data_IF_385795866245
#
_entry.id   IF_385795866245
#
_cell.length_a   1.000
_cell.length_b   1.000
_cell.length_c   1.000
_cell.angle_alpha   90.00
_cell.angle_beta   90.00
_cell.angle_gamma   90.00
#
_symmetry.space_group_name_H-M   'P 1'
#
loop_
_entity.id
_entity.type
_entity.pdbx_description
1 polymer ?
#
# COMPACT_ATOMS: atom_id res chain seq x y z
N UNK A 1 3.10 -0.06 -19.57
CA UNK A 1 3.11 -1.34 -19.06
C UNK A 1 3.77 -2.07 -20.55
N UNK A 2 4.67 -3.37 -20.34
CA UNK A 2 5.02 -3.76 -21.47
C UNK A 2 3.84 -4.65 -22.08
N UNK A 3 3.82 -4.72 -23.02
CA UNK A 3 2.64 -5.54 -24.27
C UNK A 3 2.27 -6.94 -23.51
N UNK A 4 1.58 -7.11 -23.20
CA UNK A 4 1.05 -8.88 -22.87
C UNK A 4 1.65 -9.11 -21.07
N UNK A 5 1.71 -8.08 -20.46
CA UNK A 5 2.05 -8.10 -19.39
C UNK A 5 1.30 -7.49 -18.37
N UNK A 6 0.84 -8.39 -17.29
CA UNK A 6 -0.70 -7.58 -16.48
C UNK A 6 -0.27 -7.64 -15.20
N UNK A 7 -0.26 -6.50 -14.02
CA UNK A 7 0.00 -6.29 -12.79
C UNK A 7 -1.04 -6.52 -11.99
N UNK A 8 -1.39 -7.15 -11.20
CA UNK A 8 -1.95 -7.14 -9.96
C UNK A 8 -1.80 -6.71 -8.50
N UNK A 9 -2.69 -6.35 -8.22
CA UNK A 9 -2.27 -5.66 -6.61
C UNK A 9 -3.26 -6.00 -5.75
N UNK A 10 -3.02 -7.13 -4.91
CA UNK A 10 -4.14 -7.61 -3.95
C UNK A 10 -3.31 -7.20 -2.23
N UNK A 11 -4.30 -7.16 -1.12
CA UNK A 11 -3.86 -7.05 0.12
C UNK A 11 -3.94 -8.11 0.85
N UNK A 12 -3.19 -8.95 1.29
CA UNK A 12 -3.51 -10.29 2.10
C UNK A 12 -2.60 -9.75 3.52
N UNK A 13 -3.42 -10.17 4.23
CA UNK A 13 -2.77 -10.19 6.04
C UNK A 13 -2.50 -11.70 6.22
N UNK A 14 -3.09 -12.81 5.85
CA UNK A 14 -2.20 -13.50 6.14
C UNK A 14 -2.48 -14.57 4.89
N UNK A 15 -2.13 -15.68 4.45
CA UNK A 15 -1.32 -17.02 3.69
C UNK A 15 -0.28 -17.12 2.84
N UNK A 16 0.20 -17.95 2.58
CA UNK A 16 1.23 -18.69 1.69
C UNK A 16 1.32 -17.97 0.51
N UNK A 17 2.80 -17.30 0.01
CA UNK A 17 2.42 -16.72 -1.52
C UNK A 17 2.04 -17.18 -2.41
N UNK A 18 2.38 -18.92 -2.55
CA UNK A 18 1.70 -19.54 -3.77
C UNK A 18 0.32 -19.41 -3.89
N UNK A 19 -0.08 -19.65 -2.32
CA UNK A 19 -1.71 -19.53 -2.15
C UNK A 19 -2.71 -18.60 -2.68
N UNK A 20 -1.81 -17.54 -2.10
CA UNK A 20 -2.21 -16.31 -2.90
C UNK A 20 -2.12 -15.63 -4.37
N UNK A 21 -1.30 -15.80 -4.96
CA UNK A 21 -0.93 -16.11 -6.10
C UNK A 21 -1.81 -17.04 -6.96
N UNK A 22 -2.46 -18.20 -6.94
CA UNK A 22 -3.33 -18.89 -7.30
C UNK A 22 -4.90 -18.20 -7.27
N UNK A 23 -5.20 -17.47 -5.84
CA UNK A 23 -6.44 -17.12 -5.66
C UNK A 23 -6.58 -15.92 -7.20
N UNK A 24 -5.36 -15.13 -7.07
CA UNK A 24 -5.42 -13.98 -7.95
C UNK A 24 -5.51 -14.32 -9.37
N UNK A 25 -4.51 -15.43 -10.01
CA UNK A 25 -5.08 -15.99 -10.89
C UNK A 25 -6.55 -16.62 -11.55
N UNK A 26 -7.06 -17.48 -10.50
CA UNK A 26 -8.36 -17.79 -10.54
C UNK A 26 -9.60 -16.76 -10.40
N UNK A 27 -8.75 -15.35 -9.57
CA UNK A 27 -9.94 -13.92 -9.77
C UNK A 27 -9.67 -13.37 -11.04
N UNK A 28 -8.89 -13.18 -11.87
CA UNK A 28 -8.67 -12.84 -12.91
C UNK A 28 -9.34 -13.59 -13.72
N UNK A 29 -9.38 -15.14 -14.04
CA UNK A 29 -10.28 -15.94 -15.04
C UNK A 29 -11.91 -15.37 -14.83
N UNK A 30 -12.08 -15.77 -13.51
CA UNK A 30 -13.57 -15.12 -12.66
C UNK A 30 -14.17 -14.07 -13.74
N UNK A 31 -13.84 -13.20 -13.21
CA UNK A 31 -13.80 -11.52 -12.92
C UNK A 31 -13.77 -11.14 -14.39
N UNK A 32 -12.18 -11.09 -14.90
CA UNK A 32 -11.96 -10.14 -16.10
C UNK A 32 -12.21 -11.52 -17.17
N UNK A 33 -12.40 -12.79 -17.10
CA UNK A 33 -12.30 -13.93 -18.55
C UNK A 33 -11.06 -14.07 -18.61
N UNK A 34 -9.91 -13.82 -18.31
CA UNK A 34 -8.19 -13.76 -18.62
C UNK A 34 -8.14 -15.81 -17.67
N UNK A 35 -8.05 -16.53 -18.82
CA UNK A 35 -7.59 -17.94 -18.20
C UNK A 35 -6.55 -18.69 -18.19
N UNK A 36 -5.87 -17.94 -19.76
CA UNK A 36 -4.57 -17.99 -19.89
C UNK A 36 -2.89 -16.85 -19.28
N UNK A 37 -3.29 -17.11 -18.18
CA UNK A 37 -2.39 -15.90 -17.70
C UNK A 37 -1.26 -17.29 -16.39
N UNK A 38 -0.55 -16.72 -16.87
CA UNK A 38 1.29 -17.44 -16.13
C UNK A 38 2.08 -16.16 -14.99
N UNK A 39 2.09 -16.93 -13.98
CA UNK A 39 2.65 -15.80 -13.16
C UNK A 39 4.43 -16.01 -13.58
N UNK A 40 4.58 -14.33 -13.94
CA UNK A 40 5.60 -14.10 -13.59
C UNK A 40 6.83 -13.69 -13.09
N UNK A 41 6.43 -13.02 -12.01
CA UNK A 41 6.95 -12.70 -10.75
C UNK A 41 5.60 -12.17 -9.65
N UNK A 42 5.90 -12.64 -8.41
CA UNK A 42 5.24 -12.68 -7.11
C UNK A 42 6.05 -11.87 -6.17
N UNK A 43 5.69 -10.11 -6.05
CA UNK A 43 6.68 -9.78 -4.78
C UNK A 43 5.27 -9.85 -3.71
N UNK A 44 6.15 -9.77 -2.24
CA UNK A 44 5.04 -9.74 -0.96
C UNK A 44 6.10 -8.79 -0.34
N UNK A 45 5.31 -7.87 0.12
CA UNK A 45 5.70 -6.47 0.72
C UNK A 45 4.48 -6.57 2.01
N UNK A 46 5.39 -7.29 3.37
CA UNK A 46 4.35 -7.18 4.43
C UNK A 46 4.52 -6.24 5.62
N UNK A 47 4.89 -5.21 5.16
CA UNK A 47 5.21 -3.65 5.38
C UNK A 47 4.77 -2.35 4.69
N UNK A 48 4.13 -3.05 3.41
CA UNK A 48 3.85 -1.95 2.54
C UNK A 48 3.04 -0.82 3.30
N UNK A 49 2.03 -1.28 3.96
CA UNK A 49 1.31 -0.22 4.70
C UNK A 49 0.58 -0.66 5.88
N UNK A 50 0.14 0.41 6.69
CA UNK A 50 -0.55 -0.18 8.05
C UNK A 50 -1.75 -0.55 8.07
N UNK A 51 -2.30 -1.49 8.54
CA UNK A 51 -4.16 -1.88 8.53
C UNK A 51 -4.67 -0.44 8.71
N UNK A 52 -5.66 0.04 7.90
CA UNK A 52 -6.83 0.63 7.75
C UNK A 52 -7.60 0.73 8.26
N UNK A 53 -7.96 0.06 9.55
CA UNK A 53 -8.82 0.00 10.47
C UNK A 53 -9.79 1.57 11.15
N UNK A 54 -10.79 1.33 10.67
CA UNK A 54 -11.98 2.64 11.45
C UNK A 54 -11.26 3.43 12.68
N UNK A 55 -10.98 4.45 13.06
CA UNK A 55 -10.59 5.37 13.55
C UNK A 55 -9.37 5.12 14.19
N UNK A 56 -8.41 4.57 13.17
CA UNK A 56 -6.88 4.44 13.95
C UNK A 56 -6.32 5.74 14.39
N UNK A 57 -5.46 5.40 15.50
CA UNK A 57 -4.84 7.24 15.71
C UNK A 57 -3.51 6.94 15.79
N UNK A 58 -2.91 8.04 14.60
CA UNK A 58 -1.67 8.11 14.50
C UNK A 58 -0.74 9.13 14.99
N UNK A 59 0.14 9.09 15.47
CA UNK A 59 1.38 10.25 15.95
C UNK A 59 0.57 11.64 14.86
N UNK A 60 1.45 12.55 16.12
CA UNK A 60 1.17 14.53 14.89
C UNK A 60 2.70 14.58 14.34
N UNK A 61 2.62 15.40 13.67
CA UNK A 61 4.00 15.82 13.14
C UNK A 61 4.60 16.39 14.13
N UNK A 62 4.63 16.89 14.85
CA UNK A 62 6.15 17.05 16.00
C UNK A 62 6.18 16.12 16.72
N UNK A 63 7.17 15.37 16.68
CA UNK A 63 7.96 14.69 17.65
C UNK A 63 8.19 14.66 18.51
N UNK A 64 9.46 15.85 18.65
CA UNK A 64 10.15 16.52 20.02
C UNK A 64 10.73 17.96 19.86
N UNK A 65 11.05 18.83 20.23
CA UNK A 65 11.49 20.01 19.89
C UNK A 65 12.62 19.93 18.78
N UNK A 66 11.76 20.38 17.55
CA UNK A 66 13.42 20.51 16.78
C UNK A 66 13.15 19.31 16.09
N UNK A 67 12.60 17.74 15.94
CA UNK A 67 12.39 17.17 15.24
C UNK A 67 10.82 16.87 14.91
N UNK A 68 10.33 17.16 13.59
CA UNK A 68 9.30 16.42 13.21
C UNK A 68 9.34 15.40 12.54
N UNK A 69 7.89 14.69 12.15
CA UNK A 69 8.01 13.57 11.22
C UNK A 69 6.91 13.74 10.27
N UNK A 70 7.08 13.30 9.18
CA UNK A 70 6.07 13.10 7.86
C UNK A 70 5.79 11.88 7.20
N UNK A 71 4.96 11.18 6.53
CA UNK A 71 4.80 10.01 5.77
C UNK A 71 3.41 9.61 6.28
N UNK A 72 3.18 8.22 5.93
CA UNK A 72 2.33 7.25 5.76
C UNK A 72 1.61 7.27 7.58
N UNK A 73 2.82 6.84 8.67
CA UNK A 73 2.50 6.70 9.66
C UNK A 73 2.03 8.23 10.48
N UNK A 74 2.09 9.51 9.85
CA UNK A 74 1.55 10.35 10.87
C UNK A 74 0.30 10.69 10.36
N UNK A 75 -0.28 11.15 11.37
CA UNK A 75 -1.95 11.61 11.12
C UNK A 75 -1.85 12.70 10.41
N UNK A 76 -3.27 12.72 9.57
CA UNK A 76 -4.11 13.19 8.29
C UNK A 76 -5.21 12.87 8.20
N UNK A 77 -6.06 13.43 6.88
CA UNK A 77 -6.62 13.25 6.29
C UNK A 77 -7.05 12.03 5.26
N UNK A 78 -6.08 11.14 4.51
CA UNK A 78 -5.61 10.09 4.20
C UNK A 78 -5.16 8.75 4.92
N UNK A 79 -5.65 7.40 4.80
CA UNK A 79 -4.56 6.45 5.04
C UNK A 79 -3.06 6.60 4.59
N UNK A 80 -2.00 5.36 4.54
CA UNK A 80 -0.92 5.41 3.94
C UNK A 80 -1.41 5.71 2.30
N UNK A 81 -1.05 7.01 1.78
CA UNK A 81 -1.16 6.84 0.29
C UNK A 81 -0.15 8.17 -0.14
N UNK A 82 0.04 8.25 -1.23
CA UNK A 82 1.36 8.80 -1.85
C UNK A 82 0.90 10.33 -1.49
N UNK A 83 -0.56 10.93 -1.69
CA UNK A 83 -1.24 12.21 -1.26
C UNK A 83 -0.46 12.54 0.00
N UNK A 84 -1.13 11.88 1.20
CA UNK A 84 -1.12 11.51 1.95
C UNK A 84 0.61 12.35 2.97
N UNK A 85 1.38 11.11 1.98
CA UNK A 85 2.56 11.58 2.44
C UNK A 85 3.47 12.90 1.54
N UNK A 86 3.00 13.52 0.78
CA UNK A 86 3.41 14.56 0.32
C UNK A 86 3.01 15.85 1.09
N UNK A 87 1.83 15.58 1.10
CA UNK A 87 0.75 16.86 2.32
C UNK A 87 1.78 16.68 3.14
N UNK A 88 1.66 15.56 3.87
CA UNK A 88 2.57 16.07 5.97
C UNK A 88 4.03 16.32 5.26
N UNK A 89 4.66 16.06 4.16
CA UNK A 89 5.91 16.57 4.35
C UNK A 89 6.22 17.94 3.73
N UNK A 90 5.34 17.93 2.86
CA UNK A 90 5.32 19.69 2.66
C UNK A 90 4.82 20.86 3.66
N UNK A 91 3.77 20.21 4.78
CA UNK A 91 3.51 20.62 5.91
C UNK A 91 4.97 20.89 6.97
N UNK A 92 5.79 19.78 7.21
CA UNK A 92 6.76 20.27 7.69
C UNK A 92 7.64 20.84 7.06
N UNK A 93 8.18 20.53 5.96
CA UNK A 93 8.92 21.65 5.37
C UNK A 93 8.54 23.29 5.22
N UNK A 94 7.71 23.70 5.59
CA UNK A 94 6.81 24.49 5.68
C UNK A 94 6.72 24.99 6.82
N UNK A 95 6.75 24.47 8.12
CA UNK A 95 7.11 24.80 9.33
C UNK A 95 8.47 25.03 10.01
N UNK A 96 9.72 25.15 9.26
CA UNK A 96 11.28 24.98 9.27
C UNK A 96 11.78 26.49 9.18
#
# INVERSE_FOLDING_TARGET
GQHGLLAFVVSASDGERSHIEQQVLQQAAAQLGISALQPVQTVVEKRATFACTPGLMRPGLQVLPGLSACGDYVDGPYPATLEGAVLSGTAVAASV
#
